data_IF_330620088633
#
_entry.id   IF_330620088633
#
_cell.length_a   1.000
_cell.length_b   1.000
_cell.length_c   1.000
_cell.angle_alpha   90.00
_cell.angle_beta   90.00
_cell.angle_gamma   90.00
#
_symmetry.space_group_name_H-M   'P 1'
#
loop_
_entity.id
_entity.type
_entity.pdbx_description
1 polymer ?
#
# COMPACT_ATOMS: atom_id res chain seq x y z
N UNK A 1 11.92 0.95 9.84
CA UNK A 1 13.00 1.83 9.44
C UNK A 1 12.73 2.14 7.87
N UNK A 2 12.18 2.95 7.48
CA UNK A 2 11.84 3.97 6.47
C UNK A 2 13.22 4.09 5.84
N UNK A 3 14.68 3.80 6.13
CA UNK A 3 15.43 4.15 4.76
C UNK A 3 15.29 2.68 4.13
N UNK A 4 15.13 1.85 4.37
CA UNK A 4 15.45 0.61 4.06
C UNK A 4 13.69 -0.59 3.52
N UNK A 5 13.20 -0.10 3.85
CA UNK A 5 11.78 -0.51 3.74
C UNK A 5 10.82 0.12 3.46
N UNK A 6 10.30 -0.42 2.97
CA UNK A 6 8.24 0.40 2.90
C UNK A 6 7.45 0.09 3.42
N UNK A 7 7.06 1.12 4.51
CA UNK A 7 6.45 0.30 5.95
C UNK A 7 5.01 0.71 5.42
N UNK A 8 4.28 -0.59 5.71
CA UNK A 8 2.81 -0.12 5.55
C UNK A 8 1.90 -0.21 6.88
N UNK A 9 1.00 0.88 7.17
CA UNK A 9 -0.18 0.77 8.10
C UNK A 9 -1.07 0.45 7.85
N UNK A 10 -1.59 -0.57 8.46
CA UNK A 10 -3.24 -1.06 8.15
C UNK A 10 -3.67 -0.67 9.62
N UNK A 11 -4.87 0.48 9.32
CA UNK A 11 -5.54 0.53 10.66
C UNK A 11 -7.02 0.97 9.81
N UNK A 12 -8.01 1.27 10.91
CA UNK A 12 -9.24 2.12 9.98
C UNK A 12 -8.95 3.64 10.06
N UNK A 13 -9.33 3.76 8.74
CA UNK A 13 -9.03 4.82 8.41
C UNK A 13 -10.34 5.80 8.66
N UNK A 14 -10.39 7.08 9.12
CA UNK A 14 -11.75 7.94 9.49
C UNK A 14 -12.50 8.24 7.48
N UNK A 15 -13.41 8.42 7.72
CA UNK A 15 -14.28 8.37 6.42
C UNK A 15 -14.11 7.72 5.47
N UNK A 16 -14.21 8.54 3.91
CA UNK A 16 -14.16 7.46 2.93
C UNK A 16 -12.43 7.18 1.85
N UNK A 17 -11.36 7.46 2.76
CA UNK A 17 -10.06 7.43 2.36
C UNK A 17 -10.34 6.19 2.92
N UNK A 18 -9.47 5.36 1.52
CA UNK A 18 -9.00 3.89 1.59
C UNK A 18 -7.65 3.89 1.64
N UNK A 19 -7.05 4.58 1.20
CA UNK A 19 -5.21 4.64 1.49
C UNK A 19 -4.92 6.27 1.53
N UNK A 20 -3.50 5.96 1.85
CA UNK A 20 -3.02 7.05 1.09
C UNK A 20 -1.58 7.40 1.46
N UNK A 21 -0.58 7.78 0.61
CA UNK A 21 1.11 7.76 0.46
C UNK A 21 1.32 8.63 0.59
N UNK A 22 2.96 8.38 1.34
CA UNK A 22 4.07 9.79 1.08
C UNK A 22 4.57 9.75 -0.08
N UNK A 23 4.59 11.32 -0.45
CA UNK A 23 5.12 10.97 -1.68
C UNK A 23 6.80 11.32 -1.55
N UNK A 24 8.26 11.19 -2.41
CA UNK A 24 9.14 10.82 -1.90
C UNK A 24 9.41 12.38 -1.26
N UNK A 25 10.26 12.90 -1.22
CA UNK A 25 10.61 14.17 -0.44
C UNK A 25 9.57 14.76 0.39
N UNK A 26 8.51 14.21 0.68
CA UNK A 26 7.22 14.91 1.47
C UNK A 26 7.26 14.48 2.56
N UNK A 27 7.03 15.46 3.42
CA UNK A 27 7.14 15.16 5.05
C UNK A 27 7.72 14.66 5.76
N UNK A 28 7.57 13.65 6.77
CA UNK A 28 8.41 13.70 7.94
C UNK A 28 9.17 12.06 7.20
N UNK A 29 10.35 11.42 7.70
CA UNK A 29 11.26 10.41 7.83
C UNK A 29 10.71 8.95 7.74
N UNK A 30 10.47 9.31 9.06
CA UNK A 30 9.96 8.92 10.30
C UNK A 30 8.54 8.32 10.29
N UNK A 31 7.79 8.87 8.80
CA UNK A 31 6.22 8.42 8.77
C UNK A 31 6.61 8.07 7.25
N UNK A 32 7.23 8.05 6.48
CA UNK A 32 7.72 7.36 4.82
C UNK A 32 7.21 5.98 4.68
N UNK A 33 5.89 6.05 4.37
CA UNK A 33 5.26 4.94 3.63
C UNK A 33 4.09 4.97 3.41
N UNK A 34 3.08 4.24 3.13
CA UNK A 34 1.67 4.07 2.91
C UNK A 34 0.69 3.71 4.29
N UNK A 35 -0.70 4.49 4.16
CA UNK A 35 -1.31 4.03 4.99
C UNK A 35 -2.60 3.24 4.01
N UNK A 36 -3.08 2.04 4.87
CA UNK A 36 -4.01 1.26 4.31
C UNK A 36 -5.04 0.97 4.85
N UNK A 37 -6.38 1.37 4.68
CA UNK A 37 -7.59 0.96 5.49
C UNK A 37 -7.86 -0.53 5.70
N UNK A 38 -8.07 -1.23 6.73
CA UNK A 38 -7.89 -2.72 6.91
C UNK A 38 -8.84 -3.57 6.42
N UNK A 39 -10.38 -2.74 5.93
CA UNK A 39 -11.31 -3.28 4.95
C UNK A 39 -10.42 -3.08 3.74
N UNK A 40 -9.61 -2.83 3.38
CA UNK A 40 -9.18 -2.45 1.76
C UNK A 40 -7.81 -3.27 1.28
N UNK A 41 -6.93 -3.93 2.66
CA UNK A 41 -5.85 -4.56 2.75
C UNK A 41 -5.95 -6.13 2.43
N UNK A 42 -5.39 -6.43 1.38
CA UNK A 42 -5.04 -8.04 0.81
C UNK A 42 -6.17 -8.20 0.50
N UNK A 43 -6.44 -9.78 0.40
CA UNK A 43 -7.51 -10.40 -0.95
C UNK A 43 -8.08 -11.35 0.37
N UNK A 44 -8.03 -11.47 1.42
CA UNK A 44 -8.63 -11.98 2.33
C UNK A 44 -9.03 -11.31 3.73
N UNK A 45 -9.99 -11.79 4.47
CA UNK A 45 -10.48 -11.26 5.68
C UNK A 45 -11.58 -10.41 5.79
N UNK A 46 -11.11 -8.86 6.04
CA UNK A 46 -12.26 -7.90 6.24
C UNK A 46 -12.63 -7.34 5.20
N UNK A 47 -11.46 -7.66 4.01
CA UNK A 47 -12.02 -6.73 2.20
C UNK A 47 -12.83 -7.26 1.80
N UNK A 48 -13.68 -6.04 1.47
CA UNK A 48 -14.69 -6.12 0.59
C UNK A 48 -15.15 -5.28 -0.60
N UNK A 49 -15.86 -6.17 -0.96
CA UNK A 49 -16.12 -6.01 -2.88
C UNK A 49 -16.45 -4.71 -2.55
N UNK A 50 -16.12 -3.23 -3.85
CA UNK A 50 -15.37 -3.92 -4.93
C UNK A 50 -13.74 -3.97 -4.56
N UNK A 51 -13.27 -3.74 -4.02
CA UNK A 51 -11.53 -2.99 -3.64
C UNK A 51 -11.29 -4.32 -2.62
N UNK A 52 -11.59 -5.58 -2.94
CA UNK A 52 -10.90 -6.96 -2.34
C UNK A 52 -9.76 -7.63 -3.23
N UNK A 53 -9.39 -7.12 -3.88
CA UNK A 53 -7.96 -7.52 -4.48
C UNK A 53 -6.60 -7.08 -4.48
N UNK A 54 -6.49 -6.27 -3.47
CA UNK A 54 -5.64 -5.29 -2.97
C UNK A 54 -4.92 -4.53 -3.98
N UNK A 55 -5.67 -3.58 -4.72
CA UNK A 55 -5.34 -2.94 -5.92
C UNK A 55 -5.25 -1.41 -5.36
N UNK A 56 -5.86 -0.95 -4.00
CA UNK A 56 -5.49 -0.06 -3.22
C UNK A 56 -4.16 -0.13 -2.81
N UNK A 57 -3.81 -1.01 -2.46
CA UNK A 57 -2.47 -1.14 -1.92
C UNK A 57 -1.44 -0.65 -3.33
N UNK A 58 -1.80 -1.12 -3.84
CA UNK A 58 -0.74 -1.04 -5.32
C UNK A 58 -0.59 0.60 -5.84
N UNK A 59 -2.18 1.08 -6.02
CA UNK A 59 -2.16 2.07 -6.00
C UNK A 59 -1.08 2.83 -5.05
N UNK A 60 -1.83 2.88 -4.00
CA UNK A 60 -0.69 3.84 -2.82
C UNK A 60 0.68 3.66 -2.85
N UNK A 61 1.42 2.17 -3.32
CA UNK A 61 2.81 2.12 -3.80
C UNK A 61 2.88 2.83 -5.05
N UNK A 62 2.07 3.20 -5.75
CA UNK A 62 2.35 4.28 -7.05
C UNK A 62 2.67 5.52 -6.80
N UNK A 63 2.08 5.79 -5.59
CA UNK A 63 2.11 7.19 -5.50
C UNK A 63 3.40 7.21 -4.13
N UNK A 64 3.49 6.33 -3.26
CA UNK A 64 5.01 5.85 -2.45
C UNK A 64 5.95 6.20 -3.79
N UNK A 65 5.92 5.75 -4.95
CA UNK A 65 6.90 5.60 -5.55
C UNK A 65 6.73 6.85 -6.70
N UNK A 66 6.02 8.12 -6.43
CA UNK A 66 6.49 9.11 -7.28
C UNK A 66 5.35 9.32 -8.67
N UNK A 67 4.47 7.88 -8.58
CA UNK A 67 3.12 8.21 -9.58
C UNK A 67 2.04 9.04 -9.30
N UNK A 68 1.63 10.05 -10.25
CA UNK A 68 0.48 10.91 -10.06
C UNK A 68 -1.14 9.87 -10.51
N UNK A 69 -2.12 10.16 -9.77
CA UNK A 69 -3.55 10.04 -10.37
C UNK A 69 -3.73 10.15 -12.29
N UNK A 70 -3.57 9.17 -12.80
CA UNK A 70 -3.61 9.50 -14.18
C UNK A 70 -4.29 10.47 -14.69
N UNK A 71 -5.22 11.19 -14.11
CA UNK A 71 -6.03 12.48 -14.59
C UNK A 71 -5.47 13.55 -14.19
N UNK A 72 -3.99 13.46 -13.47
CA UNK A 72 -3.31 14.55 -12.67
C UNK A 72 -4.16 15.39 -11.85
N UNK A 73 -5.70 15.18 -10.88
CA UNK A 73 -6.17 16.06 -10.09
C UNK A 73 -6.82 16.55 -10.92
N UNK A 74 -7.06 16.87 -11.67
CA UNK A 74 -7.75 18.34 -12.33
C UNK A 74 -8.50 17.94 -13.56
N UNK A 75 -8.98 18.42 -13.87
CA UNK A 75 -10.33 18.28 -15.50
C UNK A 75 -9.19 18.16 -16.41
N UNK A 76 -9.30 17.35 -16.92
CA UNK A 76 -8.11 16.98 -18.10
C UNK A 76 -6.69 16.95 -18.11
N UNK A 77 -6.33 17.23 -16.62
CA UNK A 77 -4.93 17.53 -16.20
C UNK A 77 -3.59 16.31 -17.12
N UNK A 78 -2.59 16.40 -16.48
CA UNK A 78 -1.11 15.34 -16.84
C UNK A 78 -0.74 14.95 -15.67
N UNK A 79 -0.31 14.01 -15.57
CA UNK A 79 0.23 13.01 -14.62
C UNK A 79 1.77 12.77 -14.67
N UNK A 80 2.12 13.59 -16.07
CA UNK A 80 3.55 13.95 -16.37
C UNK A 80 4.23 12.92 -16.95
N UNK A 81 3.48 11.87 -17.62
CA UNK A 81 3.79 10.51 -18.56
C UNK A 81 3.31 10.38 -19.87
N UNK A 82 3.84 10.21 -20.54
CA UNK A 82 3.96 10.49 -21.87
C UNK A 82 2.81 9.62 -22.86
N UNK A 83 2.28 7.92 -22.21
CA UNK A 83 2.44 6.87 -22.61
C UNK A 83 0.63 6.51 -22.04
N UNK A 84 0.72 7.46 -20.97
CA UNK A 84 -0.76 7.77 -20.46
C UNK A 84 -2.24 9.16 -20.83
N UNK A 85 -3.01 8.31 -21.48
CA UNK A 85 -3.91 9.22 -21.82
C UNK A 85 -4.11 10.61 -20.86
N UNK A 86 -4.71 11.46 -21.36
CA UNK A 86 -4.96 12.47 -20.45
C UNK A 86 -6.49 12.23 -20.23
N UNK A 87 -7.12 12.13 -19.52
CA UNK A 87 -8.43 12.10 -18.76
C UNK A 87 -9.60 12.97 -18.21
N UNK A 88 -10.68 13.29 -18.46
CA UNK A 88 -11.58 14.06 -17.81
C UNK A 88 -11.35 14.17 -16.64
N UNK A 89 -11.25 12.85 -15.68
CA UNK A 89 -11.68 13.00 -14.05
C UNK A 89 -11.38 11.08 -13.65
N UNK A 90 -11.45 11.05 -12.42
CA UNK A 90 -11.02 9.86 -11.97
C UNK A 90 -12.19 8.73 -13.00
N UNK A 91 -12.19 7.40 -13.19
CA UNK A 91 -13.42 6.45 -13.82
C UNK A 91 -13.32 5.68 -12.44
N UNK A 92 -14.68 5.24 -11.95
CA UNK A 92 -15.48 4.65 -10.69
C UNK A 92 -15.99 3.51 -11.35
N UNK A 93 -16.06 1.99 -10.98
CA UNK A 93 -16.86 1.30 -11.24
C UNK A 93 -15.80 0.54 -12.30
N UNK A 94 -16.12 -0.30 -13.81
CA UNK A 94 -16.13 -1.50 -14.43
C UNK A 94 -15.91 -0.90 -15.75
N UNK A 95 -15.03 0.19 -16.17
CA UNK A 95 -15.77 0.88 -17.59
C UNK A 95 -15.77 -0.01 -18.78
N UNK A 96 -16.42 0.50 -19.99
CA UNK A 96 -16.21 -0.50 -21.54
C UNK A 96 -15.48 0.33 -22.17
N UNK A 97 -14.30 -0.20 -22.72
CA UNK A 97 -13.49 0.44 -23.75
C UNK A 97 -14.19 0.49 -25.05
N UNK A 98 -13.76 1.43 -25.76
CA UNK A 98 -12.96 2.95 -25.63
C UNK A 98 -14.41 3.55 -24.52
N UNK A 99 -13.52 4.42 -23.82
CA UNK A 99 -13.85 6.04 -22.91
C UNK A 99 -13.47 6.63 -23.34
N UNK A 100 -13.48 7.43 -24.57
CA UNK A 100 -13.11 8.39 -24.55
C UNK A 100 -13.88 10.00 -24.10
N UNK A 101 -12.72 10.59 -22.96
CA UNK A 101 -12.64 12.12 -22.72
C UNK A 101 -11.72 12.56 -22.89
N UNK A 102 -11.97 13.90 -22.92
CA UNK A 102 -10.82 15.07 -23.38
C UNK A 102 -10.65 14.68 -24.61
N UNK A 103 -9.18 14.93 -25.38
CA UNK A 103 -8.85 14.64 -26.77
C UNK A 103 -8.41 13.05 -26.61
N UNK A 104 -8.71 12.48 -26.09
CA UNK A 104 -8.19 11.09 -25.91
C UNK A 104 -8.69 9.80 -26.78
N UNK A 105 -8.80 8.63 -27.18
CA UNK A 105 -9.02 7.76 -27.79
C UNK A 105 -9.71 6.57 -26.77
N UNK A 106 -9.65 6.86 -25.48
CA UNK A 106 -10.28 5.91 -24.52
C UNK A 106 -9.43 6.28 -23.42
N UNK A 107 -10.17 6.53 -22.22
CA UNK A 107 -9.57 6.40 -20.97
C UNK A 107 -8.75 5.25 -20.38
N UNK A 108 -7.34 5.27 -19.77
CA UNK A 108 -6.85 4.14 -19.29
C UNK A 108 -7.18 3.64 -18.01
N UNK A 109 -8.69 3.65 -17.45
CA UNK A 109 -9.68 3.36 -16.47
C UNK A 109 -8.71 1.89 -15.82
N UNK A 110 -8.40 0.92 -16.39
CA UNK A 110 -7.37 -0.38 -16.09
C UNK A 110 -6.07 -0.05 -15.34
N UNK A 111 -5.90 0.82 -15.40
CA UNK A 111 -4.35 1.73 -15.09
C UNK A 111 -4.69 1.69 -13.40
N UNK A 112 -3.25 1.24 -12.68
CA UNK A 112 -3.31 1.02 -11.22
C UNK A 112 -3.38 2.50 -10.39
N UNK A 113 -3.29 3.30 -11.29
CA UNK A 113 -3.35 5.12 -10.92
C UNK A 113 -4.40 5.67 -10.95
N UNK A 114 -5.61 5.00 -11.50
CA UNK A 114 -7.09 5.03 -11.42
C UNK A 114 -7.92 4.64 -10.62
N UNK A 115 -9.46 5.09 -10.43
CA UNK A 115 -10.10 4.54 -8.82
C UNK A 115 -11.36 3.54 -9.67
N UNK A 116 -10.89 2.29 -10.57
CA UNK A 116 -11.70 2.08 -11.24
C UNK A 116 -11.88 0.98 -9.96
N UNK A 117 -12.84 -0.23 -9.91
CA UNK A 117 -13.29 -1.26 -9.16
C UNK A 117 -11.63 -2.15 -9.29
N UNK A 118 -11.15 -2.97 -8.44
CA UNK A 118 -10.00 -4.18 -8.48
C UNK A 118 -9.77 -4.47 -9.38
N UNK A 119 -11.48 -5.34 -9.89
CA UNK A 119 -11.39 -6.47 -10.61
C UNK A 119 -10.90 -6.13 -12.66
N UNK A 120 -10.85 -4.34 -12.46
CA UNK A 120 -10.50 -4.29 -13.37
C UNK A 120 -9.62 -3.63 -13.90
N UNK A 121 -8.77 -3.15 -12.45
CA UNK A 121 -7.22 -2.53 -12.78
C UNK A 121 -6.42 -3.90 -13.06
N UNK A 122 -4.90 -3.57 -13.73
CA UNK A 122 -4.62 -4.92 -13.92
C UNK A 122 -3.19 -4.11 -14.76
N UNK A 123 -2.80 -3.08 -14.80
CA UNK A 123 -1.42 -2.49 -15.48
C UNK A 123 -0.76 -1.02 -14.67
N UNK A 124 0.42 -0.87 -15.03
CA UNK A 124 1.33 0.05 -15.16
C UNK A 124 1.79 0.25 -16.82
N UNK A 125 1.62 1.34 -17.34
CA UNK A 125 2.48 1.78 -18.67
C UNK A 125 4.21 1.32 -17.65
N UNK A 126 4.40 1.45 -19.70
CA UNK A 126 6.56 1.72 -19.82
C UNK A 126 6.78 2.97 -18.92
N UNK A 127 6.38 3.87 -18.93
CA UNK A 127 6.57 5.56 -18.60
C UNK A 127 6.71 5.64 -17.39
N UNK A 128 5.32 4.96 -16.43
CA UNK A 128 5.26 4.42 -15.11
C UNK A 128 6.13 4.44 -14.42
N UNK A 129 6.34 2.78 -14.78
CA UNK A 129 7.88 2.46 -14.52
C UNK A 129 8.82 2.70 -14.80
N UNK A 130 9.07 3.48 -16.00
CA UNK A 130 10.82 4.30 -15.95
C UNK A 130 10.79 5.34 -15.06
N UNK A 131 9.18 5.85 -14.58
CA UNK A 131 9.34 7.14 -13.09
C UNK A 131 9.31 6.24 -12.44
N UNK A 132 8.44 5.61 -12.19
CA UNK A 132 9.21 4.41 -10.88
C UNK A 132 10.51 4.54 -10.59
N UNK A 133 11.33 3.89 -11.13
CA UNK A 133 12.54 3.28 -11.55
C UNK A 133 13.76 4.75 -11.08
N UNK A 134 13.26 5.70 -11.83
CA UNK A 134 13.86 7.24 -11.97
C UNK A 134 13.96 7.25 -10.33
N UNK A 135 12.55 7.56 -9.95
CA UNK A 135 12.22 7.41 -8.38
C UNK A 135 13.19 6.71 -7.11
N UNK A 136 13.20 5.82 -7.67
CA UNK A 136 14.26 4.41 -6.74
C UNK A 136 15.69 5.61 -6.47
N UNK A 137 15.66 5.27 -7.97
CA UNK A 137 17.38 5.68 -8.04
C UNK A 137 17.56 7.08 -7.47
N UNK A 138 16.75 7.72 -7.44
CA UNK A 138 17.14 9.47 -7.14
C UNK A 138 16.85 9.36 -5.58
N UNK A 139 15.38 9.60 -4.64
CA UNK A 139 14.89 9.39 -3.70
C UNK A 139 15.01 8.83 -3.31
N UNK A 140 14.87 7.23 -3.17
CA UNK A 140 14.96 6.15 -2.60
C UNK A 140 15.91 4.63 -2.71
N UNK A 141 17.43 5.48 -3.19
CA UNK A 141 18.17 4.27 -3.58
C UNK A 141 18.83 3.64 -2.06
N UNK A 142 18.52 4.00 -1.08
CA UNK A 142 18.99 3.06 -0.10
C UNK A 142 18.28 2.02 -0.23
N UNK A 143 17.40 2.10 -0.41
CA UNK A 143 16.27 0.40 -1.13
C UNK A 143 16.92 -0.52 -1.38
N UNK A 144 17.45 -0.06 -2.46
CA UNK A 144 18.81 -1.10 -3.37
C UNK A 144 19.74 -1.81 -2.68
N UNK A 145 19.99 -0.92 -1.90
CA UNK A 145 20.92 -1.28 -0.60
C UNK A 145 20.44 -2.11 0.77
N UNK A 146 18.99 -2.46 0.94
CA UNK A 146 18.64 -3.00 1.51
C UNK A 146 18.73 -4.48 1.67
N UNK A 147 18.86 -4.70 2.97
CA UNK A 147 19.44 -6.10 3.37
C UNK A 147 18.04 -7.19 3.63
N UNK A 148 16.32 -6.32 3.36
CA UNK A 148 15.16 -7.40 3.83
C UNK A 148 14.89 -8.38 2.64
N UNK A 149 15.63 -8.84 1.70
CA UNK A 149 15.79 -9.74 1.04
C UNK A 149 16.75 -11.00 1.59
N UNK A 150 18.06 -10.87 2.57
CA UNK A 150 18.36 -11.56 2.50
C UNK A 150 18.16 -12.82 3.77
N UNK A 151 18.39 -13.79 4.16
CA UNK A 151 17.63 -14.46 5.13
C UNK A 151 18.07 -14.02 6.06
N UNK A 152 17.14 -13.76 7.56
CA UNK A 152 17.96 -13.74 8.72
C UNK A 152 18.32 -14.64 9.03
N UNK A 153 19.78 -14.33 9.90
CA UNK A 153 20.41 -15.01 10.58
C UNK A 153 19.66 -15.10 12.09
N UNK A 154 19.06 -16.11 12.55
CA UNK A 154 18.31 -16.66 13.90
C UNK A 154 19.24 -16.09 14.73
N UNK A 155 19.12 -14.70 15.96
CA UNK A 155 19.97 -14.68 16.69
C UNK A 155 19.70 -15.79 17.42
N UNK A 156 21.37 -16.07 18.21
CA UNK A 156 21.44 -16.58 19.44
C UNK A 156 19.65 -16.79 20.73
N UNK A 157 20.05 -15.00 20.58
CA UNK A 157 18.71 -14.82 21.44
C UNK A 157 17.70 -14.09 21.31
N UNK A 158 16.19 -15.23 20.92
CA UNK A 158 15.10 -14.31 20.05
C UNK A 158 14.28 -14.67 20.95
N UNK A 159 13.11 -14.06 21.17
CA UNK A 159 11.96 -14.59 21.64
C UNK A 159 10.81 -13.64 20.78
N UNK A 160 9.59 -13.87 21.28
CA UNK A 160 8.57 -13.21 20.22
C UNK A 160 7.09 -14.05 20.95
N UNK A 161 6.36 -12.90 20.66
CA UNK A 161 5.14 -13.96 21.04
C UNK A 161 4.47 -14.55 19.71
N UNK A 162 4.08 -16.06 20.19
CA UNK A 162 3.76 -16.78 19.30
C UNK A 162 2.39 -16.69 19.29
N UNK A 163 1.83 -16.69 20.03
CA UNK A 163 -0.13 -16.40 20.33
C UNK A 163 -0.32 -15.59 21.48
N UNK A 164 -1.63 -14.78 20.98
CA UNK A 164 -2.25 -14.24 22.31
C UNK A 164 -3.60 -15.43 22.54
N UNK A 165 -3.64 -15.76 23.69
CA UNK A 165 -4.56 -16.54 23.75
C UNK A 165 -5.48 -15.32 24.42
N UNK A 166 -5.74 -14.22 25.15
CA UNK A 166 -6.72 -13.36 25.83
C UNK A 166 -6.24 -11.97 25.39
N UNK A 167 -7.09 -10.78 25.07
CA UNK A 167 -8.14 -11.06 25.06
C UNK A 167 -8.21 -12.24 23.62
N UNK A 168 -9.66 -12.86 23.33
CA UNK A 168 -10.06 -13.34 22.54
C UNK A 168 -11.26 -12.00 21.70
N UNK A 169 -11.26 -12.35 20.54
CA UNK A 169 -11.84 -10.83 19.37
C UNK A 169 -13.49 -10.77 19.99
N UNK A 170 -13.66 -11.85 20.80
CA UNK A 170 -15.27 -12.09 21.15
C UNK A 170 -14.93 -11.20 22.79
N UNK A 171 -14.28 -11.04 23.37
CA UNK A 171 -13.92 -11.48 24.70
C UNK A 171 -13.78 -9.35 25.21
N UNK A 172 -13.58 -8.68 24.14
CA UNK A 172 -13.44 -7.14 24.40
C UNK A 172 -14.19 -6.54 24.41
N UNK A 173 -14.54 -6.02 25.82
CA UNK A 173 -15.57 -5.06 26.58
C UNK A 173 -14.76 -3.53 26.76
N UNK A 174 -14.61 -2.32 26.21
CA UNK A 174 -14.31 -1.69 26.47
C UNK A 174 -14.05 -1.00 27.58
N UNK A 175 -15.10 -1.63 28.60
CA UNK A 175 -15.33 -0.66 30.31
C UNK A 175 -14.74 -1.45 30.97
N UNK A 176 -14.45 -2.87 30.81
CA UNK A 176 -13.18 -3.95 31.32
C UNK A 176 -12.14 -3.69 31.20
N UNK A 177 -10.69 -3.90 32.10
CA UNK A 177 -9.10 -3.81 32.29
C UNK A 177 -8.82 -5.21 31.63
N UNK A 178 -8.25 -4.76 30.39
CA UNK A 178 -7.63 -6.25 29.60
C UNK A 178 -6.50 -6.64 30.43
N UNK A 179 -6.33 -7.94 30.82
CA UNK A 179 -5.43 -9.15 30.92
C UNK A 179 -4.73 -10.40 30.08
N UNK A 180 -3.75 -9.23 29.01
CA UNK A 180 -3.26 -10.51 28.01
C UNK A 180 -2.86 -11.38 28.71
N UNK A 181 -2.76 -12.83 27.83
CA UNK A 181 -1.96 -13.67 28.02
C UNK A 181 -1.61 -14.39 26.66
N UNK A 182 -0.46 -14.59 26.80
CA UNK A 182 0.32 -14.59 25.41
C UNK A 182 1.05 -15.66 25.47
N UNK A 183 1.38 -16.66 24.56
CA UNK A 183 2.57 -17.57 24.33
C UNK A 183 3.51 -16.98 23.63
N UNK A 184 4.83 -17.21 24.62
CA UNK A 184 5.94 -16.39 24.24
C UNK A 184 6.48 -17.97 23.28
N UNK A 185 7.04 -17.86 22.31
CA UNK A 185 8.28 -18.59 21.63
C UNK A 185 9.51 -18.09 22.07
N UNK A 186 10.86 -18.85 22.09
CA UNK A 186 11.74 -18.89 21.69
C UNK A 186 12.49 -19.50 19.74
N UNK A 187 12.86 -18.59 19.18
CA UNK A 187 13.22 -18.64 18.05
C UNK A 187 14.49 -18.73 18.21
N UNK A 188 15.46 -18.48 19.30
CA UNK A 188 16.58 -18.54 19.05
C UNK A 188 17.13 -20.05 19.57
N UNK A 189 18.68 -19.85 19.38
CA UNK A 189 19.15 -21.71 20.04
C UNK A 189 19.17 -21.12 21.23
N UNK A 190 19.71 -19.96 21.87
CA UNK A 190 20.03 -20.15 23.25
C UNK A 190 18.35 -20.32 24.42
N UNK A 191 19.24 -20.53 25.99
CA UNK A 191 17.99 -20.62 26.53
C UNK A 191 17.72 -19.34 26.82
N UNK A 192 16.41 -19.29 26.76
CA UNK A 192 15.89 -18.11 27.69
C UNK A 192 15.04 -18.34 28.71
N UNK A 193 15.37 -17.61 29.77
CA UNK A 193 14.75 -17.46 31.29
C UNK A 193 13.99 -16.02 30.74
N UNK A 194 12.83 -16.84 31.74
CA UNK A 194 11.00 -15.64 31.45
C UNK A 194 11.17 -15.65 33.05
#
# INVERSE_FOLDING_TARGET
NTSRYLNIWVCNIAGNVMGWAQFPNAGNTQTDGIVIDYERFGTTGTVSYPYDLGRTTTHEVGHWLNLLHIWGDATCGDDYVNDTPIQEQANFGCNIHPKPSCTNNGDMFMNFMDYSDDYCMNLFTQGQKNRVMATINTYRSSLISSNGCQPYTLQNTDAGIYAIINPNITDVECSKPLYPKVIIKNYGTDTLFV
#
